data_IF_807490061611
#
_entry.id   IF_807490061611
#
_cell.length_a   1.000
_cell.length_b   1.000
_cell.length_c   1.000
_cell.angle_alpha   90.00
_cell.angle_beta   90.00
_cell.angle_gamma   90.00
#
_symmetry.space_group_name_H-M   'P 1'
#
loop_
_entity.id
_entity.type
_entity.pdbx_description
1 polymer ?
#
# COMPACT_ATOMS: atom_id res chain seq x y z
N UNK A 1 11.20 13.70 15.81
CA UNK A 1 11.08 12.18 15.35
C UNK A 1 11.93 12.05 13.50
N UNK A 2 13.10 11.53 13.63
CA UNK A 2 13.36 11.79 12.39
C UNK A 2 12.90 11.10 11.14
N UNK A 3 12.36 11.31 10.03
CA UNK A 3 11.97 10.52 9.21
C UNK A 3 11.99 9.00 8.71
N UNK A 4 13.17 8.74 8.89
CA UNK A 4 14.06 7.39 8.83
C UNK A 4 13.07 6.16 9.49
N UNK A 5 12.71 6.79 11.32
CA UNK A 5 12.50 5.86 12.00
C UNK A 5 10.70 6.34 11.71
N UNK A 6 10.06 6.71 11.37
CA UNK A 6 8.78 6.67 11.17
C UNK A 6 8.87 5.62 9.68
N UNK A 7 9.79 5.44 8.71
CA UNK A 7 9.42 4.60 7.86
C UNK A 7 9.51 3.29 7.93
N UNK A 8 10.38 3.04 9.23
CA UNK A 8 10.97 1.70 9.90
C UNK A 8 9.98 1.06 10.84
N UNK A 9 9.26 2.06 11.78
CA UNK A 9 7.90 1.59 12.10
C UNK A 9 7.14 1.35 11.22
N UNK A 10 6.12 2.28 10.53
CA UNK A 10 5.13 2.17 9.44
C UNK A 10 5.60 0.67 8.39
N UNK A 11 6.85 -0.04 8.28
CA UNK A 11 6.81 -0.58 7.35
C UNK A 11 6.56 -2.10 8.08
N UNK A 12 7.36 -2.00 9.71
CA UNK A 12 6.98 -3.10 10.98
C UNK A 12 5.34 -3.24 11.19
N UNK A 13 4.77 -2.15 11.17
CA UNK A 13 3.12 -2.03 11.56
C UNK A 13 2.71 -2.69 10.15
N UNK A 14 2.79 -2.37 8.71
CA UNK A 14 2.59 -2.79 7.67
C UNK A 14 2.80 -4.38 7.47
N UNK A 15 4.03 -4.93 8.17
CA UNK A 15 4.19 -6.54 7.89
C UNK A 15 3.49 -7.05 8.90
N UNK A 16 3.51 -6.41 10.37
CA UNK A 16 2.36 -7.35 11.29
C UNK A 16 0.88 -7.15 10.76
N UNK A 17 0.35 -6.32 10.08
CA UNK A 17 -0.82 -6.30 9.54
C UNK A 17 -1.26 -7.73 8.54
N UNK A 18 -0.17 -7.64 7.77
CA UNK A 18 -0.13 -8.61 6.39
C UNK A 18 -0.02 -10.03 7.25
N UNK A 19 0.79 -10.19 8.05
CA UNK A 19 1.04 -11.56 8.57
C UNK A 19 -0.68 -11.60 9.85
N UNK A 20 -1.31 -11.21 9.87
CA UNK A 20 -2.48 -10.96 11.26
C UNK A 20 -4.17 -11.34 9.83
N UNK A 21 -3.63 -11.03 8.78
CA UNK A 21 -5.06 -10.84 8.16
C UNK A 21 -4.69 -10.94 6.99
N UNK A 22 -3.35 -11.25 6.24
CA UNK A 22 -2.92 -11.99 4.96
C UNK A 22 -3.68 -10.92 3.87
N UNK A 23 -4.26 -9.57 4.15
CA UNK A 23 -4.96 -8.68 3.42
C UNK A 23 -3.73 -8.21 2.71
N UNK A 24 -3.73 -8.05 1.11
CA UNK A 24 -2.61 -7.64 0.11
C UNK A 24 -3.10 -7.25 -1.20
N UNK A 25 -2.53 -6.51 -2.14
CA UNK A 25 -2.84 -6.05 -3.14
C UNK A 25 -2.13 -6.69 -4.11
N UNK A 26 -2.37 -7.31 -5.22
CA UNK A 26 -1.24 -8.03 -6.35
C UNK A 26 -0.99 -6.91 -6.54
N UNK A 27 0.52 -6.81 -7.38
CA UNK A 27 1.43 -6.55 -7.94
C UNK A 27 0.62 -5.45 -9.52
N UNK A 28 -0.33 -6.13 -10.01
CA UNK A 28 -0.83 -5.94 -11.09
C UNK A 28 -1.98 -4.69 -10.59
N UNK A 29 -2.46 -4.55 -9.39
CA UNK A 29 -3.54 -3.86 -9.03
C UNK A 29 -3.07 -2.64 -8.58
N UNK A 30 -1.75 -2.60 -8.15
CA UNK A 30 -1.19 -1.94 -7.37
C UNK A 30 -0.26 -1.09 -8.74
N UNK A 31 -0.15 -1.45 -10.12
CA UNK A 31 0.37 -1.21 -11.36
C UNK A 31 -0.83 0.03 -11.60
N UNK A 32 -1.37 -0.97 -12.08
CA UNK A 32 -2.75 -0.16 -12.62
C UNK A 32 -2.92 1.01 -11.94
N UNK A 33 -3.05 1.07 -10.25
CA UNK A 33 -3.15 1.93 -9.56
C UNK A 33 -2.43 3.64 -9.69
N UNK A 34 -1.49 2.61 -9.85
CA UNK A 34 0.11 3.84 -10.01
C UNK A 34 -0.17 4.43 -11.26
N UNK A 35 -0.70 3.88 -12.39
CA UNK A 35 -0.89 4.29 -13.53
C UNK A 35 -1.86 5.51 -13.57
N UNK A 36 -2.72 5.09 -12.99
CA UNK A 36 -4.16 6.13 -13.15
C UNK A 36 -3.53 7.95 -12.31
N UNK A 37 -2.27 7.53 -11.76
CA UNK A 37 -2.08 9.14 -10.41
C UNK A 37 -1.46 10.08 -11.40
N UNK A 38 -2.41 11.60 -10.92
CA UNK A 38 -1.62 12.64 -12.12
C UNK A 38 -2.08 12.80 -13.42
N UNK A 39 -3.25 11.86 -13.56
CA UNK A 39 -4.26 11.95 -14.59
C UNK A 39 -5.71 12.02 -14.08
N UNK A 40 -7.02 12.05 -15.35
CA UNK A 40 -8.16 12.68 -15.52
C UNK A 40 -8.83 11.24 -14.97
N UNK A 41 -8.36 10.18 -15.34
CA UNK A 41 -8.46 8.42 -14.68
C UNK A 41 -8.40 8.53 -12.97
N UNK A 42 -7.37 9.15 -12.58
CA UNK A 42 -6.97 8.68 -11.03
C UNK A 42 -8.43 8.37 -10.40
N UNK A 43 -7.74 7.10 -9.64
CA UNK A 43 -9.23 6.00 -8.80
C UNK A 43 -8.16 6.05 -7.26
N UNK A 44 -9.87 5.68 -6.59
CA UNK A 44 -9.19 5.47 -4.92
C UNK A 44 -8.37 4.63 -5.07
N UNK A 45 -7.88 4.47 -3.74
CA UNK A 45 -7.00 3.27 -3.16
C UNK A 45 -7.57 1.81 -3.34
N UNK A 46 -7.03 0.80 -4.49
CA UNK A 46 -7.78 -0.48 -4.38
C UNK A 46 -8.20 -0.59 -2.61
N UNK A 47 -8.86 -1.51 -2.45
CA UNK A 47 -9.45 -2.66 -0.96
C UNK A 47 -8.00 -3.63 -0.70
N UNK A 48 -7.82 -3.74 -0.22
CA UNK A 48 -6.51 -5.38 -0.10
C UNK A 48 -7.73 -6.31 0.44
N UNK A 49 -7.47 -7.19 0.15
CA UNK A 49 -8.16 -8.73 0.11
C UNK A 49 -6.81 -10.13 0.45
N UNK A 50 -7.61 -11.27 0.61
CA UNK A 50 -6.54 -12.83 0.56
C UNK A 50 -6.44 -13.17 -0.97
#
# INVERSE_FOLDING_TARGET
>A
MSQRVSFADEAAAAWAEYQETGLHLTQQEIETWLDSWGTDAETEVPRCHK
#
